data_IF_359389977919
#
_entry.id   IF_359389977919
#
_cell.length_a   1.000
_cell.length_b   1.000
_cell.length_c   1.000
_cell.angle_alpha   90.00
_cell.angle_beta   90.00
_cell.angle_gamma   90.00
#
_symmetry.space_group_name_H-M   'P 1'
#
loop_
_entity.id
_entity.type
_entity.pdbx_description
1 polymer ?
#
# COMPACT_ATOMS: atom_id res chain seq x y z
N UNK A 1 -20.05 28.28 48.88
CA UNK A 1 -20.37 28.35 47.51
C UNK A 1 -18.69 27.83 47.32
N UNK A 2 -18.29 26.32 47.19
CA UNK A 2 -16.68 25.48 46.66
C UNK A 2 -16.48 25.67 45.39
N UNK A 3 -15.79 26.85 44.96
CA UNK A 3 -15.11 26.84 43.88
C UNK A 3 -14.89 25.29 42.98
N UNK A 4 -15.22 25.20 41.91
CA UNK A 4 -14.92 23.47 41.78
C UNK A 4 -12.88 23.74 41.67
N UNK A 5 -12.20 23.13 42.23
CA UNK A 5 -11.19 23.12 41.97
C UNK A 5 -10.51 22.46 40.64
N UNK A 6 -9.99 23.53 39.85
CA UNK A 6 -9.64 23.50 38.89
C UNK A 6 -9.09 21.83 38.80
N UNK A 7 -8.97 20.70 38.61
CA UNK A 7 -8.44 19.36 38.43
C UNK A 7 -7.10 19.51 37.29
N UNK A 8 -6.43 19.66 37.91
CA UNK A 8 -4.63 20.02 37.39
C UNK A 8 -4.60 18.59 36.63
N UNK A 9 -4.75 18.83 35.47
CA UNK A 9 -4.80 17.20 34.13
C UNK A 9 -3.23 17.20 34.01
N UNK A 10 -2.39 16.75 34.23
CA UNK A 10 -1.00 16.14 33.02
C UNK A 10 -1.39 16.92 32.02
N UNK A 11 -0.35 16.96 31.66
CA UNK A 11 -0.04 17.45 30.36
C UNK A 11 -0.25 16.38 29.64
N UNK A 12 0.40 15.08 29.54
CA UNK A 12 0.88 14.01 28.81
C UNK A 12 -0.32 13.15 29.19
N UNK A 13 -1.09 13.54 29.73
CA UNK A 13 -2.97 12.38 29.60
C UNK A 13 -3.65 13.31 28.77
N UNK A 14 -3.26 14.95 29.19
CA UNK A 14 -4.40 15.71 27.79
C UNK A 14 -3.54 14.87 26.66
N UNK A 15 -2.30 14.86 25.74
CA UNK A 15 -1.65 14.42 24.98
C UNK A 15 -2.27 12.76 24.33
N UNK A 16 -2.26 12.22 25.45
CA UNK A 16 -2.98 10.86 24.98
C UNK A 16 -4.05 10.58 24.83
N UNK A 17 -5.23 11.96 25.57
CA UNK A 17 -6.46 11.48 25.17
C UNK A 17 -6.79 11.95 23.37
N UNK A 18 -6.20 13.16 23.28
CA UNK A 18 -6.14 13.79 22.28
C UNK A 18 -5.78 13.07 20.93
N UNK A 19 -4.39 12.08 21.25
CA UNK A 19 -3.89 11.68 20.18
C UNK A 19 -4.81 9.94 19.90
N UNK A 20 -5.34 9.56 21.10
CA UNK A 20 -6.73 8.23 21.12
C UNK A 20 -7.70 8.94 20.38
N UNK A 21 -8.75 9.93 20.70
CA UNK A 21 -9.46 10.67 20.02
C UNK A 21 -9.28 10.99 18.23
N UNK A 22 -7.92 11.25 18.23
CA UNK A 22 -7.83 11.69 16.90
C UNK A 22 -7.93 10.06 16.26
N UNK A 23 -6.89 8.90 16.24
CA UNK A 23 -7.21 8.07 16.28
C UNK A 23 -8.25 7.17 16.13
N UNK A 24 -9.30 7.45 16.66
CA UNK A 24 -10.46 6.56 16.16
C UNK A 24 -11.36 7.19 15.83
N UNK A 25 -11.48 8.57 15.71
CA UNK A 25 -11.95 9.46 14.40
C UNK A 25 -11.49 8.93 12.88
N UNK A 26 -10.11 9.03 12.63
CA UNK A 26 -9.48 8.18 11.74
C UNK A 26 -10.43 6.88 11.17
N UNK A 27 -9.94 5.87 12.02
CA UNK A 27 -10.42 4.58 12.29
C UNK A 27 -11.70 4.62 11.69
N UNK A 28 -12.25 5.39 12.06
CA UNK A 28 -14.16 5.22 11.66
C UNK A 28 -14.39 5.77 10.21
N UNK A 29 -13.19 7.33 10.22
CA UNK A 29 -13.42 7.51 8.70
C UNK A 29 -12.98 6.23 7.74
N UNK A 30 -11.36 5.92 7.94
CA UNK A 30 -10.77 4.88 7.17
C UNK A 30 -11.94 3.79 6.53
N UNK A 31 -12.47 2.94 7.93
CA UNK A 31 -13.26 1.56 7.67
C UNK A 31 -14.96 2.29 7.20
N UNK A 32 -15.26 3.35 7.15
CA UNK A 32 -16.27 3.94 6.34
C UNK A 32 -16.16 4.28 5.27
N UNK A 33 -14.85 4.52 4.50
CA UNK A 33 -14.45 5.35 3.57
C UNK A 33 -14.72 3.72 2.55
N UNK A 34 -15.48 4.21 1.08
CA UNK A 34 -15.77 2.63 0.44
C UNK A 34 -14.72 3.05 -0.78
N UNK A 35 -13.85 4.33 -1.38
CA UNK A 35 -12.55 3.89 -2.13
C UNK A 35 -11.36 3.47 -1.19
N UNK A 36 -10.55 3.73 -1.93
CA UNK A 36 -8.99 2.83 -1.45
C UNK A 36 -8.79 1.79 -1.13
N UNK A 37 -9.32 1.04 -2.03
CA UNK A 37 -9.12 -0.87 -2.30
C UNK A 37 -7.46 -1.31 -2.10
N UNK A 38 -6.42 -0.73 -2.91
CA UNK A 38 -5.56 -1.26 -3.29
C UNK A 38 -4.79 -0.69 -1.57
N UNK A 39 -4.74 0.49 -1.18
CA UNK A 39 -4.33 0.77 0.14
C UNK A 39 -4.71 0.25 0.96
N UNK A 40 -5.92 0.06 1.31
CA UNK A 40 -6.84 -0.75 2.06
C UNK A 40 -6.44 -1.96 2.23
N UNK A 41 -5.96 -3.00 2.06
CA UNK A 41 -5.59 -4.41 1.30
C UNK A 41 -3.81 -3.97 2.32
N UNK A 42 -3.07 -2.91 1.81
CA UNK A 42 -1.67 -3.16 3.07
C UNK A 42 -2.16 -2.63 3.97
N UNK A 43 -2.91 -1.48 4.43
CA UNK A 43 -3.19 -0.79 5.62
C UNK A 43 -4.80 -0.59 6.12
N UNK A 44 -5.00 -2.49 6.24
CA UNK A 44 -6.36 -2.06 7.15
C UNK A 44 -6.71 -1.43 8.30
N UNK A 45 -5.77 -1.06 9.33
CA UNK A 45 -5.93 0.09 10.41
C UNK A 45 -4.60 0.53 10.11
N UNK A 46 -4.35 1.46 11.11
CA UNK A 46 -3.41 2.39 11.66
C UNK A 46 -2.16 1.66 12.54
N UNK A 47 -2.88 0.78 12.89
CA UNK A 47 -1.20 -0.41 13.32
C UNK A 47 0.11 -0.38 12.68
N UNK A 48 -0.32 -0.69 11.51
CA UNK A 48 0.54 -0.86 10.26
C UNK A 48 0.94 1.02 9.78
N UNK A 49 2.36 1.64 10.24
CA UNK A 49 2.88 2.73 9.72
C UNK A 49 4.06 2.33 8.93
N UNK A 50 4.46 2.28 7.49
CA UNK A 50 5.78 1.88 7.16
C UNK A 50 6.58 3.50 7.46
N UNK A 51 7.35 2.80 8.07
CA UNK A 51 8.36 4.15 7.73
C UNK A 51 9.34 4.07 6.83
N UNK A 52 9.52 4.39 5.93
CA UNK A 52 9.93 4.46 4.37
C UNK A 52 11.72 5.22 4.36
N UNK A 53 12.04 6.30 5.61
CA UNK A 53 13.15 6.87 5.45
C UNK A 53 14.51 6.24 5.21
N UNK A 54 14.47 4.88 5.36
CA UNK A 54 15.65 3.88 4.57
C UNK A 54 15.77 3.46 3.57
N UNK A 55 14.75 3.91 2.31
CA UNK A 55 14.68 3.42 1.40
C UNK A 55 14.52 4.96 0.39
N UNK A 56 15.17 4.75 -0.65
CA UNK A 56 15.88 5.67 -1.70
C UNK A 56 14.60 6.19 -2.33
N UNK A 57 14.83 7.42 -2.65
CA UNK A 57 13.44 8.60 -3.52
C UNK A 57 12.32 7.45 -4.38
N UNK A 58 13.46 6.89 -5.42
CA UNK A 58 12.98 5.75 -6.07
C UNK A 58 12.34 4.85 -5.75
N UNK A 59 12.83 3.97 -4.50
CA UNK A 59 12.11 2.92 -4.01
C UNK A 59 10.32 3.70 -3.28
N UNK A 60 10.63 4.39 -2.76
CA UNK A 60 9.59 4.86 -2.20
C UNK A 60 8.15 5.69 -2.92
N UNK A 61 9.04 6.06 -4.32
CA UNK A 61 8.36 6.64 -5.41
C UNK A 61 7.35 5.22 -5.88
N UNK A 62 8.53 3.71 -6.20
CA UNK A 62 7.10 2.87 -6.65
C UNK A 62 6.96 2.05 -5.22
N UNK A 63 7.06 1.89 -4.21
CA UNK A 63 6.33 1.56 -3.12
C UNK A 63 4.77 2.41 -2.86
N UNK A 64 5.01 3.56 -3.20
CA UNK A 64 3.81 4.71 -2.67
C UNK A 64 2.72 4.28 -4.17
N UNK A 65 3.31 4.05 -5.58
CA UNK A 65 2.18 4.12 -6.44
C UNK A 65 2.38 2.84 -6.78
N UNK A 66 2.72 1.56 -6.37
CA UNK A 66 2.32 0.34 -6.20
C UNK A 66 1.18 0.01 -5.19
N UNK A 67 1.18 0.58 -4.24
CA UNK A 67 0.76 0.36 -2.83
C UNK A 67 -0.75 1.21 -3.31
N UNK A 68 -0.68 2.47 -3.69
CA UNK A 68 -2.12 2.87 -4.09
C UNK A 68 -2.81 2.55 -5.18
N UNK A 69 -1.91 1.82 -5.95
CA UNK A 69 -2.41 1.68 -7.16
C UNK A 69 -2.29 2.73 -8.66
N UNK A 70 -1.70 3.31 -7.98
CA UNK A 70 -1.53 4.92 -9.34
C UNK A 70 0.47 4.58 -10.00
N UNK A 71 0.35 2.94 -10.64
CA UNK A 71 1.35 2.22 -10.85
C UNK A 71 0.61 1.74 -12.73
N UNK A 72 1.65 1.86 -13.63
CA UNK A 72 1.62 1.42 -15.41
C UNK A 72 0.83 -0.26 -15.62
N UNK A 73 0.07 -0.59 -14.60
CA UNK A 73 -1.09 -1.25 -14.69
C UNK A 73 -2.18 -1.47 -15.19
N UNK A 74 -2.40 -2.42 -16.05
CA UNK A 74 -3.89 -2.05 -16.96
C UNK A 74 -4.84 -1.81 -16.43
N UNK A 75 -5.38 -2.15 -15.04
CA UNK A 75 -6.42 -1.74 -14.31
C UNK A 75 -6.40 -0.18 -14.50
N UNK A 76 -5.16 0.68 -14.17
CA UNK A 76 -5.08 1.96 -13.57
C UNK A 76 -5.30 2.47 -15.07
N UNK A 77 -4.36 1.84 -16.22
CA UNK A 77 -4.26 2.42 -17.39
C UNK A 77 -5.88 2.38 -18.08
N UNK A 78 -6.83 1.18 -18.39
CA UNK A 78 -8.21 1.81 -18.28
C UNK A 78 -8.68 2.37 -18.32
N UNK A 79 -8.65 2.51 -16.76
CA UNK A 79 -9.42 3.72 -15.96
C UNK A 79 -9.06 4.59 -16.11
N UNK A 80 -7.90 5.26 -16.84
CA UNK A 80 -6.96 6.19 -17.45
C UNK A 80 -7.41 6.46 -18.92
N UNK A 81 -8.27 5.77 -19.69
CA UNK A 81 -8.02 5.59 -21.10
C UNK A 81 -7.67 5.77 -22.24
N UNK A 82 -6.28 4.68 -21.41
CA UNK A 82 -4.95 4.45 -22.03
C UNK A 82 -4.87 2.94 -22.37
N UNK A 83 -6.06 2.25 -22.04
CA UNK A 83 -5.71 0.93 -22.26
C UNK A 83 -6.98 0.46 -22.61
N UNK A 84 -7.32 -0.27 -23.47
CA UNK A 84 -8.65 -1.28 -23.66
C UNK A 84 -9.08 -1.95 -23.02
N UNK A 85 -8.09 -2.96 -22.12
CA UNK A 85 -8.44 -4.23 -21.83
C UNK A 85 -7.73 -4.16 -20.37
N UNK A 86 -7.95 -4.65 -19.22
CA UNK A 86 -7.58 -4.65 -18.13
C UNK A 86 -7.04 -5.80 -17.46
N UNK A 87 -7.03 -6.87 -18.88
CA UNK A 87 -6.08 -8.44 -18.07
C UNK A 87 -5.40 -8.32 -17.89
N UNK A 88 -4.83 -9.32 -16.68
CA UNK A 88 -3.39 -9.47 -16.15
C UNK A 88 -1.84 -9.64 -17.66
N UNK A 89 -1.36 -8.86 -17.91
CA UNK A 89 -0.42 -9.35 -18.96
C UNK A 89 0.56 -10.66 -18.73
N UNK A 90 0.41 -11.07 -17.56
CA UNK A 90 0.98 -12.37 -16.83
C UNK A 90 0.49 -13.73 -17.04
N UNK A 91 -0.86 -13.73 -16.47
CA UNK A 91 -1.64 -15.09 -16.18
C UNK A 91 -2.95 -14.55 -17.06
N UNK A 92 -3.35 -13.66 -17.59
CA UNK A 92 -4.43 -13.46 -18.69
C UNK A 92 -5.93 -13.19 -18.01
N UNK A 93 -5.69 -13.82 -16.60
CA UNK A 93 -7.34 -14.58 -16.33
C UNK A 93 -8.04 -12.72 -15.28
N UNK A 94 -7.04 -12.94 -14.43
CA UNK A 94 -7.67 -11.32 -13.84
C UNK A 94 -7.51 -10.35 -13.75
N UNK A 95 -8.59 -9.06 -13.61
CA UNK A 95 -7.64 -7.79 -13.62
C UNK A 95 -6.05 -7.65 -12.89
N UNK A 96 -5.29 -6.76 -13.98
CA UNK A 96 -3.77 -6.51 -13.30
C UNK A 96 -4.02 -5.26 -12.86
N UNK A 97 -4.16 -5.56 -11.19
CA UNK A 97 -3.45 -4.72 -9.90
C UNK A 97 -2.71 -5.22 -8.87
N UNK A 98 -2.29 -3.82 -8.75
CA UNK A 98 -0.89 -4.70 -7.29
C UNK A 98 -1.51 -5.78 -6.11
N UNK A 99 -2.48 -5.71 -5.64
CA UNK A 99 -3.74 -6.69 -5.27
C UNK A 99 -3.41 -8.03 -6.08
N UNK A 100 -3.99 -8.15 -6.87
CA UNK A 100 -3.68 -9.35 -7.99
C UNK A 100 -2.43 -9.81 -8.18
N UNK A 101 -1.51 -9.08 -7.79
CA UNK A 101 0.07 -9.88 -8.12
C UNK A 101 0.62 -10.10 -6.87
N UNK A 102 0.19 -9.79 -5.76
CA UNK A 102 0.66 -9.81 -4.36
C UNK A 102 0.06 -11.15 -3.81
N UNK A 103 -1.48 -10.85 -4.14
CA UNK A 103 -2.58 -11.83 -3.64
C UNK A 103 -2.80 -13.34 -4.47
N UNK A 104 -3.34 -13.26 -5.58
CA UNK A 104 -3.82 -13.83 -6.49
C UNK A 104 -3.07 -14.75 -7.85
N UNK A 105 -1.89 -13.61 -8.35
CA UNK A 105 -1.45 -13.76 -9.93
C UNK A 105 -0.55 -15.32 -9.76
N UNK A 106 -1.20 -16.75 -10.93
CA UNK A 106 -0.70 -17.68 -10.65
C UNK A 106 0.67 -17.36 -11.23
N UNK A 107 1.19 -16.83 -12.24
CA UNK A 107 2.76 -16.23 -12.78
C UNK A 107 3.56 -15.99 -12.24
N UNK A 108 3.13 -14.74 -10.71
CA UNK A 108 3.86 -14.73 -9.53
C UNK A 108 3.74 -15.58 -8.55
N UNK A 109 3.19 -16.88 -8.53
CA UNK A 109 3.09 -17.62 -7.19
C UNK A 109 4.63 -18.08 -6.41
N UNK A 110 5.56 -18.27 -7.76
CA UNK A 110 6.96 -18.53 -7.10
C UNK A 110 7.64 -17.42 -6.54
N UNK A 111 7.46 -15.99 -6.82
CA UNK A 111 7.82 -14.84 -6.25
C UNK A 111 7.48 -14.55 -5.33
N UNK A 112 6.13 -15.02 -4.83
CA UNK A 112 5.43 -14.60 -4.03
C UNK A 112 5.71 -15.68 -2.59
N UNK A 113 6.21 -16.98 -3.09
CA UNK A 113 6.44 -18.06 -1.99
C UNK A 113 8.22 -18.18 -1.59
N UNK A 114 8.80 -17.15 -2.37
CA UNK A 114 10.25 -17.19 -2.09
C UNK A 114 10.20 -15.70 -1.32
N UNK A 115 9.13 -14.91 -0.75
CA UNK A 115 9.38 -13.76 -0.11
C UNK A 115 8.28 -14.08 0.93
N UNK A 116 7.67 -15.07 1.48
CA UNK A 116 6.31 -14.86 2.47
C UNK A 116 6.85 -16.17 3.13
N UNK A 117 7.79 -17.00 3.03
CA UNK A 117 8.51 -18.18 3.97
C UNK A 117 7.42 -18.43 4.94
N UNK A 118 6.54 -19.62 4.68
CA UNK A 118 5.38 -19.83 5.46
C UNK A 118 4.67 -18.89 6.57
N UNK A 119 4.24 -18.02 6.77
CA UNK A 119 3.88 -17.17 7.65
C UNK A 119 1.87 -17.13 7.55
N UNK A 120 1.16 -17.89 8.51
CA UNK A 120 0.10 -17.65 8.50
C UNK A 120 -0.46 -16.49 9.05
N UNK A 121 -0.03 -15.73 9.17
CA UNK A 121 -0.25 -14.63 9.96
C UNK A 121 0.08 -13.51 8.71
N UNK A 122 -0.29 -13.38 7.39
CA UNK A 122 0.24 -12.94 6.05
C UNK A 122 0.35 -11.41 6.10
N UNK A 123 0.51 -10.56 6.61
CA UNK A 123 0.05 -8.47 6.03
C UNK A 123 1.60 -8.53 5.59
N UNK A 124 1.59 -7.74 4.02
CA UNK A 124 2.89 -7.39 3.75
C UNK A 124 3.44 -6.23 4.59
N UNK A 125 4.67 -6.60 4.67
CA UNK A 125 5.21 -5.25 4.97
C UNK A 125 6.18 -4.56 4.44
N UNK A 126 6.83 -3.14 4.25
CA UNK A 126 7.61 -2.52 3.37
C UNK A 126 8.75 -2.85 2.90
N UNK A 127 9.19 -4.23 3.66
CA UNK A 127 10.33 -4.53 2.87
C UNK A 127 10.08 -5.88 2.20
N UNK A 128 8.88 -6.32 2.47
CA UNK A 128 7.92 -7.47 1.60
C UNK A 128 7.71 -6.74 0.08
N UNK A 129 7.12 -5.54 -0.02
CA UNK A 129 6.43 -4.91 -1.13
C UNK A 129 7.82 -4.59 -1.56
N UNK A 130 8.86 -3.81 -1.80
CA UNK A 130 10.11 -3.50 -1.69
C UNK A 130 10.72 -4.14 -2.44
N UNK A 131 11.04 -5.57 -1.93
CA UNK A 131 11.45 -7.28 -2.52
C UNK A 131 10.67 -7.42 -3.73
N UNK A 132 9.41 -7.22 -3.37
CA UNK A 132 8.13 -8.22 -4.50
C UNK A 132 8.57 -7.39 -5.57
N UNK A 133 8.55 -5.65 -5.55
CA UNK A 133 8.92 -4.71 -6.77
C UNK A 133 10.22 -4.95 -7.09
N UNK A 134 11.17 -5.25 -6.79
CA UNK A 134 12.48 -5.22 -7.13
C UNK A 134 12.47 -6.57 -7.79
N UNK A 135 11.90 -7.64 -7.53
CA UNK A 135 11.78 -9.10 -8.14
C UNK A 135 10.57 -9.13 -9.22
N UNK A 136 9.77 -8.10 -9.44
CA UNK A 136 9.19 -7.74 -10.25
C UNK A 136 10.08 -6.81 -11.53
N UNK A 137 10.52 -5.78 -11.21
CA UNK A 137 11.27 -5.12 -12.10
C UNK A 137 12.57 -6.24 -12.84
N UNK A 138 13.08 -6.44 -12.17
CA UNK A 138 13.71 -7.75 -12.54
C UNK A 138 13.42 -8.82 -13.69
N UNK A 139 12.16 -8.84 -13.66
CA UNK A 139 11.35 -9.68 -14.42
C UNK A 139 11.62 -8.95 -16.19
N UNK A 140 11.80 -9.66 -16.93
CA UNK A 140 12.11 -8.98 -18.26
C UNK A 140 10.68 -8.11 -18.61
N UNK A 141 9.47 -8.77 -18.53
CA UNK A 141 7.95 -8.59 -18.75
C UNK A 141 7.75 -7.21 -17.83
N UNK A 142 8.41 -6.10 -16.92
CA UNK A 142 8.03 -5.38 -16.07
C UNK A 142 8.46 -3.84 -15.98
N UNK A 143 9.72 -3.76 -16.65
CA UNK A 143 10.37 -2.52 -16.97
C UNK A 143 9.57 -1.74 -17.61
N UNK A 144 8.56 -1.78 -18.46
CA UNK A 144 7.45 -0.24 -18.43
C UNK A 144 6.70 0.03 -17.35
N UNK A 145 6.29 -1.10 -16.31
CA UNK A 145 5.82 -0.97 -15.53
C UNK A 145 5.97 0.06 -14.26
N UNK A 146 7.31 0.16 -13.94
CA UNK A 146 8.14 0.91 -13.07
C UNK A 146 8.59 1.90 -13.44
N UNK A 147 9.01 2.30 -14.92
CA UNK A 147 10.17 2.99 -15.53
C UNK A 147 9.19 4.14 -16.17
N UNK A 148 9.14 5.53 -16.01
CA UNK A 148 8.94 6.23 -16.98
C UNK A 148 10.08 6.72 -18.28
N UNK A 149 9.38 5.97 -19.73
CA UNK A 149 10.22 6.59 -20.44
C UNK A 149 10.01 8.17 -20.65
N UNK A 150 9.24 8.82 -19.87
CA UNK A 150 8.66 10.31 -19.87
C UNK A 150 9.50 11.47 -18.93
N UNK A 151 10.67 10.82 -18.35
CA UNK A 151 11.80 11.62 -17.58
C UNK A 151 12.96 11.99 -18.09
N UNK A 152 13.12 12.15 -19.31
CA UNK A 152 14.05 12.35 -20.46
C UNK A 152 13.36 12.69 -21.74
N UNK A 153 12.62 13.61 -21.31
CA UNK A 153 12.59 14.76 -22.47
C UNK A 153 12.56 16.18 -21.98
#
# INVERSE_FOLDING_TARGET
>A
MISPSSVEVPQITIIREIENKTRSLWLKEWHGEQSCRQTKFFFPDLKQRWKLHTHTRISIHNIVSFVSGHIRMKKHLKEMGLADEDSCRLCGEERESPIHFVNSCDALAGVRRNLTEDREDYRWSKDDVSHFIRALINTRQFVDVFFDDQILQ
#
